data_IF_747814625686
#
_entry.id   IF_747814625686
#
_cell.length_a   1.000
_cell.length_b   1.000
_cell.length_c   1.000
_cell.angle_alpha   90.00
_cell.angle_beta   90.00
_cell.angle_gamma   90.00
#
_symmetry.space_group_name_H-M   'P 1'
#
loop_
_entity.id
_entity.type
_entity.pdbx_description
1 polymer ?
#
# COMPACT_ATOMS: atom_id res chain seq x y z
N UNK A 1 -8.14 18.33 -16.64
CA UNK A 1 -6.69 18.56 -16.78
C UNK A 1 -6.31 19.09 -15.40
N UNK A 2 -6.29 20.44 -14.61
CA UNK A 2 -5.89 20.93 -13.31
C UNK A 2 -6.43 19.85 -12.24
N UNK A 3 -7.54 19.60 -12.44
CA UNK A 3 -7.86 18.44 -11.32
C UNK A 3 -7.51 17.21 -10.92
N UNK A 4 -7.01 16.38 -12.06
CA UNK A 4 -6.88 15.11 -12.31
C UNK A 4 -4.99 14.71 -11.77
N UNK A 5 -3.98 15.69 -12.38
CA UNK A 5 -3.02 15.44 -11.71
C UNK A 5 -2.79 15.89 -9.88
N UNK A 6 -3.48 16.79 -9.44
CA UNK A 6 -3.88 17.21 -8.43
C UNK A 6 -4.25 15.69 -7.18
N UNK A 7 -5.01 15.08 -7.98
CA UNK A 7 -5.68 13.79 -7.26
C UNK A 7 -4.79 12.78 -7.48
N UNK A 8 -4.21 12.68 -8.53
CA UNK A 8 -2.54 11.53 -8.95
C UNK A 8 -1.60 11.95 -7.98
N UNK A 9 -1.21 13.68 -7.43
CA UNK A 9 -0.30 13.80 -6.75
C UNK A 9 -0.90 13.31 -5.15
N UNK A 10 -1.88 14.28 -4.90
CA UNK A 10 -2.37 13.64 -3.55
C UNK A 10 -2.57 12.44 -2.95
N UNK A 11 -3.03 11.43 -4.05
CA UNK A 11 -3.08 9.95 -3.67
C UNK A 11 -1.28 9.39 -3.98
N UNK A 12 -0.78 9.87 -4.14
CA UNK A 12 1.00 9.53 -4.28
C UNK A 12 1.55 9.84 -2.84
N UNK A 13 1.20 10.60 -2.27
CA UNK A 13 1.71 11.02 -1.21
C UNK A 13 0.43 10.11 0.26
N UNK A 14 -0.56 10.06 0.11
CA UNK A 14 -1.61 9.31 0.82
C UNK A 14 -0.66 7.43 0.76
N UNK A 15 -0.49 7.08 -0.26
CA UNK A 15 0.22 5.87 -0.73
C UNK A 15 1.56 5.98 -0.37
N UNK A 16 2.34 6.39 -0.46
CA UNK A 16 3.69 6.52 0.39
C UNK A 16 3.68 6.77 1.70
N UNK A 17 2.64 7.60 2.68
CA UNK A 17 2.31 7.45 3.69
C UNK A 17 2.02 5.97 4.10
N UNK A 18 1.34 5.36 3.41
CA UNK A 18 0.65 4.23 4.05
C UNK A 18 1.76 3.68 4.24
N UNK A 19 2.63 3.40 2.90
CA UNK A 19 3.79 2.07 2.58
C UNK A 19 4.93 2.69 3.95
N UNK A 20 4.92 4.06 4.42
CA UNK A 20 5.96 4.56 5.10
C UNK A 20 5.55 3.68 6.58
N UNK A 21 4.88 4.26 7.08
CA UNK A 21 3.65 3.51 8.62
C UNK A 21 4.24 2.14 8.35
N UNK A 22 3.69 0.95 7.37
CA UNK A 22 3.63 -0.08 7.64
C UNK A 22 4.96 -0.79 7.62
N UNK A 23 6.14 -0.13 6.86
CA UNK A 23 7.13 -0.06 7.20
C UNK A 23 8.21 -0.21 8.50
N UNK A 24 7.91 1.17 9.11
CA UNK A 24 8.00 1.46 10.30
C UNK A 24 7.65 0.66 11.51
N UNK A 25 6.18 -0.54 11.34
CA UNK A 25 5.41 -1.21 12.39
C UNK A 25 5.61 -2.47 12.28
N UNK A 26 6.91 -2.72 11.17
CA UNK A 26 7.27 -4.09 10.91
C UNK A 26 8.19 -5.18 12.11
N UNK A 27 8.39 -4.78 12.99
CA UNK A 27 8.91 -4.71 13.86
C UNK A 27 8.65 -5.45 15.51
N UNK A 28 7.06 -5.42 15.48
CA UNK A 28 6.63 -6.01 16.76
C UNK A 28 5.36 -7.35 16.42
N UNK A 29 5.64 -8.18 17.22
CA UNK A 29 4.74 -9.31 17.34
C UNK A 29 3.33 -9.24 17.97
N UNK A 30 2.91 -8.04 18.67
CA UNK A 30 1.80 -7.95 19.04
C UNK A 30 0.50 -8.80 18.24
N UNK A 31 -0.70 -9.12 18.74
CA UNK A 31 -1.75 -9.86 17.35
C UNK A 31 -2.48 -8.28 17.11
N UNK A 32 -2.54 -7.08 17.94
CA UNK A 32 -2.52 -5.85 17.33
C UNK A 32 -2.06 -5.21 16.51
N UNK A 33 -0.53 -5.07 16.30
CA UNK A 33 0.05 -4.76 15.31
C UNK A 33 -0.42 -5.36 14.00
N UNK A 34 0.00 -7.02 14.13
CA UNK A 34 -0.55 -7.46 12.88
C UNK A 34 -1.78 -7.36 12.34
N UNK A 35 -2.77 -6.85 13.31
CA UNK A 35 -4.08 -6.55 12.92
C UNK A 35 -3.94 -5.46 12.26
N UNK A 36 -3.09 -3.97 12.56
CA UNK A 36 -2.90 -3.07 12.20
C UNK A 36 -2.09 -3.28 10.68
N UNK A 37 -1.03 -4.30 10.65
CA UNK A 37 -0.39 -4.53 9.46
C UNK A 37 -1.05 -5.05 8.06
N UNK A 38 -2.86 -6.02 8.58
CA UNK A 38 -3.27 -6.31 7.83
C UNK A 38 -4.65 -5.68 7.61
N UNK A 39 -4.69 -4.59 8.11
CA UNK A 39 -5.34 -3.44 7.79
C UNK A 39 -4.92 -2.55 6.65
N UNK A 40 -3.62 -1.96 6.64
CA UNK A 40 -2.31 -1.41 6.07
C UNK A 40 -2.56 -2.18 4.24
N UNK A 41 -2.45 -3.77 4.35
CA UNK A 41 -2.35 -4.16 3.45
C UNK A 41 -3.51 -4.43 2.52
N UNK A 42 -4.71 -4.79 2.77
CA UNK A 42 -6.32 -4.37 2.51
C UNK A 42 -6.40 -2.89 2.10
N UNK A 43 -6.19 -2.03 2.50
CA UNK A 43 -6.58 -0.74 2.00
C UNK A 43 -5.38 -0.94 0.83
N UNK A 44 -4.23 -0.95 0.96
CA UNK A 44 -3.18 -0.76 -0.38
C UNK A 44 -3.08 -1.62 -1.64
N UNK A 45 -4.05 -2.50 -1.06
CA UNK A 45 -4.64 -3.41 -1.86
C UNK A 45 -5.93 -2.97 -3.03
N UNK A 46 -6.66 -2.87 -1.87
CA UNK A 46 -8.11 -1.96 -2.89
C UNK A 46 -7.81 -0.58 -3.80
N UNK A 47 -6.55 0.27 -3.04
CA UNK A 47 -5.98 0.96 -3.81
C UNK A 47 -5.62 0.68 -5.52
N UNK A 48 -4.61 -0.72 -5.06
CA UNK A 48 -4.09 -0.82 -6.57
C UNK A 48 -4.90 -1.36 -7.15
N UNK A 49 -6.17 -2.21 -6.39
CA UNK A 49 -7.67 -2.52 -7.36
C UNK A 49 -8.39 -1.41 -7.98
N UNK A 50 -8.57 0.00 -7.63
CA UNK A 50 -9.00 0.84 -8.17
C UNK A 50 -8.09 1.63 -9.49
N UNK A 51 -6.83 1.53 -9.12
CA UNK A 51 -5.87 2.18 -10.17
C UNK A 51 -5.73 1.30 -11.17
N UNK A 52 -5.77 -0.07 -11.02
CA UNK A 52 -6.40 -1.07 -12.58
C UNK A 52 -7.75 -1.01 -12.96
N UNK A 53 -8.87 -0.44 -12.09
CA UNK A 53 -10.18 -0.10 -13.07
C UNK A 53 -10.07 1.44 -13.32
N UNK A 54 -9.46 2.09 -13.29
CA UNK A 54 -9.16 3.50 -14.09
C UNK A 54 -7.98 3.09 -14.97
N UNK A 55 -7.31 1.86 -15.23
CA UNK A 55 -6.24 1.86 -15.93
C UNK A 55 -4.91 2.68 -15.58
N UNK A 56 -4.76 3.21 -14.15
CA UNK A 56 -3.79 3.82 -13.75
C UNK A 56 -2.77 2.99 -14.10
N UNK A 57 -1.43 3.33 -14.09
CA UNK A 57 -0.23 2.53 -13.97
C UNK A 57 0.11 2.75 -12.79
N UNK A 58 0.37 2.22 -11.64
CA UNK A 58 0.77 2.57 -10.53
C UNK A 58 2.60 2.84 -10.51
N UNK A 59 3.40 2.87 -11.15
CA UNK A 59 4.34 3.64 -11.50
C UNK A 59 4.19 5.35 -11.56
N UNK A 60 3.02 5.64 -11.85
CA UNK A 60 2.35 7.04 -12.49
C UNK A 60 2.39 7.85 -10.52
N UNK A 61 2.14 6.91 -9.91
CA UNK A 61 1.71 7.47 -8.41
C UNK A 61 2.35 6.79 -7.32
N UNK A 62 3.77 6.34 -7.92
CA UNK A 62 5.30 5.86 -7.08
C UNK A 62 5.10 4.79 -6.42
N UNK A 63 3.91 3.94 -7.21
CA UNK A 63 4.24 2.65 -6.57
C UNK A 63 4.93 1.49 -7.56
N UNK A 64 5.74 1.89 -8.08
CA UNK A 64 6.74 0.93 -9.05
C UNK A 64 7.50 -0.01 -8.51
N UNK A 65 7.16 -1.07 -8.26
CA UNK A 65 7.70 -1.97 -8.43
C UNK A 65 7.14 -2.40 -6.87
N UNK A 66 6.55 -1.61 -6.32
CA UNK A 66 5.56 -2.10 -5.25
C UNK A 66 4.67 -3.18 -4.66
N UNK A 67 5.28 -4.20 -3.90
CA UNK A 67 4.54 -5.53 -3.93
C UNK A 67 3.62 -5.65 -2.55
N UNK A 68 2.64 -5.76 -2.64
CA UNK A 68 1.48 -5.29 -1.27
C UNK A 68 2.13 -6.70 -0.53
N UNK A 69 2.69 -7.91 -0.47
CA UNK A 69 2.70 -8.86 0.09
C UNK A 69 3.90 -8.79 0.70
N UNK A 70 4.54 -8.23 0.52
CA UNK A 70 5.77 -7.74 1.31
C UNK A 70 5.69 -7.47 2.52
N UNK A 71 4.85 -6.74 2.64
CA UNK A 71 4.10 -5.91 3.48
C UNK A 71 3.49 -7.52 5.03
N UNK A 72 3.09 -8.20 4.67
CA UNK A 72 3.01 -9.07 5.43
C UNK A 72 3.95 -10.21 6.10
N UNK A 73 5.44 -10.06 5.86
CA UNK A 73 6.16 -10.57 6.49
C UNK A 73 6.47 -11.81 5.98
N UNK A 74 7.53 -12.50 6.46
CA UNK A 74 8.52 -13.64 5.83
C UNK A 74 7.50 -15.09 6.25
N UNK A 75 6.14 -14.88 7.24
CA UNK A 75 4.92 -15.75 7.75
C UNK A 75 4.38 -16.52 6.81
N UNK A 76 4.24 -16.29 5.32
CA UNK A 76 3.47 -16.93 4.03
C UNK A 76 4.54 -17.83 3.61
N UNK A 77 5.38 -18.51 4.23
CA UNK A 77 6.16 -20.14 4.12
C UNK A 77 6.12 -20.58 5.61
N UNK A 78 4.84 -21.18 5.47
CA UNK A 78 4.41 -22.45 6.28
C UNK A 78 2.52 -22.77 5.76
N UNK A 79 2.26 -23.34 4.77
CA UNK A 79 1.00 -24.32 5.08
C UNK A 79 1.22 -24.74 3.52
#
# INVERSE_FOLDING_TARGET
MGSDVKYQETMREVLRQLVDRAAEKSGSTSPFEQGVQMGYFEAVNAILGELETFGIDPAEVGMAGFNPLSMLGPHQKAA
#
